data_IF_736780820126
#
_entry.id   IF_736780820126
#
_cell.length_a   1.000
_cell.length_b   1.000
_cell.length_c   1.000
_cell.angle_alpha   90.00
_cell.angle_beta   90.00
_cell.angle_gamma   90.00
#
_symmetry.space_group_name_H-M   'P 1'
#
loop_
_entity.id
_entity.type
_entity.pdbx_description
1 polymer ?
#
# COMPACT_ATOMS: atom_id res chain seq x y z
N UNK A 1 11.92 8.14 4.81
CA UNK A 1 10.90 8.30 3.66
C UNK A 1 9.78 7.79 3.79
N UNK A 2 8.68 8.23 2.21
CA UNK A 2 7.46 7.34 2.40
C UNK A 2 7.04 7.08 1.01
N UNK A 3 6.31 5.81 0.94
CA UNK A 3 5.49 5.63 -0.47
C UNK A 3 4.45 5.96 -0.17
N UNK A 4 4.02 6.86 -1.68
CA UNK A 4 2.58 7.37 -1.80
C UNK A 4 1.97 6.30 -2.56
N UNK A 5 0.79 5.96 -1.98
CA UNK A 5 -0.29 4.67 -2.65
C UNK A 5 -1.66 5.35 -2.43
N UNK A 6 -2.65 4.88 -3.72
CA UNK A 6 -3.66 5.28 -4.28
C UNK A 6 -4.16 4.21 -3.97
N UNK A 7 -5.52 4.06 -3.31
CA UNK A 7 -6.81 2.96 -3.79
C UNK A 7 -7.58 3.95 -4.72
N UNK A 8 -7.57 2.48 -5.88
CA UNK A 8 -8.19 3.12 -7.00
C UNK A 8 -9.23 3.68 -7.10
N UNK A 9 -10.52 3.54 -5.56
CA UNK A 9 -11.60 4.31 -5.53
C UNK A 9 -11.34 5.57 -4.92
N UNK A 10 -10.38 5.66 -4.84
CA UNK A 10 -9.66 7.33 -3.79
C UNK A 10 -9.60 8.11 -4.63
N UNK A 11 -9.75 9.02 -4.17
CA UNK A 11 -9.21 10.80 -5.05
C UNK A 11 -7.93 10.98 -5.03
N UNK A 12 -7.49 11.12 -3.11
CA UNK A 12 -6.33 11.39 -2.55
C UNK A 12 -4.92 10.34 -2.82
N UNK A 13 -4.24 10.72 -2.23
CA UNK A 13 -3.18 9.71 -2.49
C UNK A 13 -2.91 9.77 -0.96
N UNK A 14 -2.37 8.55 -0.19
CA UNK A 14 -1.82 7.95 1.00
C UNK A 14 -0.68 7.95 1.33
N UNK A 15 -0.18 8.02 1.98
CA UNK A 15 1.62 7.20 2.37
C UNK A 15 1.82 7.13 3.15
N UNK A 16 2.76 5.64 3.34
CA UNK A 16 3.53 5.21 4.46
C UNK A 16 5.06 5.34 4.66
N UNK A 17 4.94 5.43 5.34
CA UNK A 17 6.64 5.68 6.70
C UNK A 17 7.55 4.52 6.43
N UNK A 18 8.80 4.42 5.75
CA UNK A 18 9.32 3.56 5.39
C UNK A 18 10.83 4.03 6.02
N UNK A 19 11.44 3.09 6.79
CA UNK A 19 12.74 2.73 7.38
C UNK A 19 13.71 2.49 6.20
N UNK A 20 14.55 3.28 5.28
CA UNK A 20 15.47 3.12 4.47
C UNK A 20 14.84 3.09 3.13
N UNK A 21 15.46 2.81 2.03
CA UNK A 21 15.20 3.38 0.57
C UNK A 21 14.58 2.27 -0.06
N UNK A 22 14.37 0.95 0.14
CA UNK A 22 12.68 -0.14 -0.10
C UNK A 22 12.33 -0.77 1.42
N UNK A 23 10.95 -1.03 0.17
CA UNK A 23 10.20 -1.83 1.14
C UNK A 23 9.32 -2.79 0.54
N UNK A 24 9.74 -4.39 0.86
CA UNK A 24 9.13 -5.72 0.12
C UNK A 24 7.58 -5.21 0.43
N UNK A 25 6.81 -5.55 -0.80
CA UNK A 25 5.27 -5.37 -0.86
C UNK A 25 4.72 -6.39 -0.14
N UNK A 26 4.99 -7.26 0.80
CA UNK A 26 4.40 -7.84 1.70
C UNK A 26 4.32 -7.12 2.81
N UNK A 27 5.23 -6.69 3.36
CA UNK A 27 5.47 -5.12 4.29
C UNK A 27 4.92 -4.19 4.10
N UNK A 28 4.59 -3.51 2.61
CA UNK A 28 3.97 -2.42 2.01
C UNK A 28 2.45 -2.85 2.43
N UNK A 29 2.05 -3.99 1.55
CA UNK A 29 0.81 -4.55 2.23
C UNK A 29 0.27 -4.70 3.77
N UNK A 30 1.14 -4.98 4.96
CA UNK A 30 0.62 -5.43 6.14
C UNK A 30 0.79 -3.68 6.54
N UNK A 31 1.23 -3.00 6.29
CA UNK A 31 1.50 -1.13 6.74
C UNK A 31 -0.02 -0.73 6.08
N UNK A 32 -0.29 -1.27 5.43
CA UNK A 32 -1.07 -0.76 4.87
C UNK A 32 -2.88 -1.15 5.22
N UNK A 33 -2.57 -2.33 5.26
CA UNK A 33 -3.93 -3.10 6.19
C UNK A 33 -3.95 -2.68 7.61
N UNK A 34 -2.78 -2.35 8.41
CA UNK A 34 -2.45 -1.67 9.96
C UNK A 34 -3.16 0.12 9.63
N UNK A 35 -2.77 0.60 8.83
CA UNK A 35 -2.76 2.00 8.45
C UNK A 35 -4.28 2.18 8.33
N UNK A 36 -5.11 1.37 7.16
CA UNK A 36 -6.16 1.86 7.16
C UNK A 36 -7.23 0.92 7.62
N UNK A 37 -7.03 0.13 8.64
CA UNK A 37 -7.56 -0.65 9.26
C UNK A 37 -8.78 -1.55 8.74
N UNK A 38 -7.91 -2.34 7.61
CA UNK A 38 -8.58 -2.96 6.79
C UNK A 38 -8.57 -4.78 6.82
N UNK A 39 -8.38 -5.09 8.47
CA UNK A 39 -8.42 -6.18 8.72
C UNK A 39 -7.48 -6.60 8.78
N UNK A 40 -7.30 -8.27 8.93
CA UNK A 40 -5.96 -8.92 8.80
C UNK A 40 -6.00 -9.74 7.56
N UNK A 41 -6.34 -9.11 6.28
CA UNK A 41 -6.53 -9.34 4.93
C UNK A 41 -6.93 -11.16 4.69
N UNK A 42 -7.80 -11.41 5.48
CA UNK A 42 -8.02 -12.84 5.35
C UNK A 42 -9.53 -12.83 4.25
N UNK A 43 -10.28 -11.92 4.51
CA UNK A 43 -11.44 -11.78 3.55
C UNK A 43 -10.93 -11.47 1.95
N UNK A 44 -9.89 -10.62 1.66
CA UNK A 44 -9.44 -9.88 0.34
C UNK A 44 -7.44 -9.44 0.26
N UNK A 45 -6.95 -9.47 -0.65
CA UNK A 45 -5.92 -9.23 -0.81
C UNK A 45 -5.88 -7.87 -1.60
N UNK A 46 -4.90 -7.15 -1.10
CA UNK A 46 -4.01 -6.30 -1.89
C UNK A 46 -3.32 -6.66 -3.33
N UNK A 47 -3.30 -5.51 -4.35
CA UNK A 47 -2.78 -5.96 -5.09
C UNK A 47 -2.58 -4.36 -5.47
N UNK A 48 -0.83 -4.57 -5.87
CA UNK A 48 -0.26 -3.08 -5.98
C UNK A 48 0.15 -3.74 -7.30
N UNK A 49 -0.03 -2.40 -7.75
CA UNK A 49 0.29 -1.92 -9.24
C UNK A 49 1.00 -0.31 -9.99
N UNK A 50 2.05 -0.48 -10.16
CA UNK A 50 2.77 0.90 -10.99
C UNK A 50 1.70 1.89 -11.70
N UNK A 51 1.73 2.78 -10.92
CA UNK A 51 0.42 3.45 -11.96
C UNK A 51 0.95 4.41 -13.27
N UNK A 52 2.08 4.27 -13.78
CA UNK A 52 2.66 4.00 -15.31
C UNK A 52 2.59 3.23 -15.96
N UNK A 53 2.77 1.98 -15.55
CA UNK A 53 2.73 0.52 -16.44
C UNK A 53 1.32 -0.03 -16.52
N UNK A 54 0.68 0.11 -15.27
CA UNK A 54 -0.32 -0.34 -15.23
C UNK A 54 0.00 -2.57 -14.64
N UNK A 55 1.32 -2.39 -14.43
CA UNK A 55 1.89 -3.95 -14.01
C UNK A 55 1.62 -3.73 -12.35
#
# INVERSE_FOLDING_TARGET
>A
MAIYFKFKSAKDYDSIPIDGHFISIGNLKEKIFESKHLGRGTDFDLVVSNPNTEE
#
